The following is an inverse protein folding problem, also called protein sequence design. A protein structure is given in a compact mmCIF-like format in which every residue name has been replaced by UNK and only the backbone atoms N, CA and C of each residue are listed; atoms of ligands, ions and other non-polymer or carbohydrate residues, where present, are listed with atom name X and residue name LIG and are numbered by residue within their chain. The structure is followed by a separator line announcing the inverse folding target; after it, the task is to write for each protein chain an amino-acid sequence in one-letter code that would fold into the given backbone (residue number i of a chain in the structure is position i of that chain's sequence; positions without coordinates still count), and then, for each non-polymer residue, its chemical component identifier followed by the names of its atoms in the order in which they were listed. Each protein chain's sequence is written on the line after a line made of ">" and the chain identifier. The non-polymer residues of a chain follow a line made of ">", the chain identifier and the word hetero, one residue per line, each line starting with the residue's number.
data_IF_065987957399
#
_entry.id   IF_065987957399
#
_cell.length_a   1.000
_cell.length_b   1.000
_cell.length_c   1.000
_cell.angle_alpha   90.00
_cell.angle_beta   90.00
_cell.angle_gamma   90.00
#
_symmetry.space_group_name_H-M   'P 1'
#
loop_
_entity.id
_entity.type
_entity.pdbx_description
1 polymer ?
#
# COMPACT_ATOMS: atom_id res chain seq x y z
N UNK A 1 -1.72 23.50 6.98
CA UNK A 1 -2.06 22.00 7.27
C UNK A 1 -1.40 21.48 7.16
N UNK A 2 -0.27 20.87 6.43
CA UNK A 2 0.73 19.68 6.92
C UNK A 2 1.71 20.25 8.21
N UNK A 3 2.06 21.40 8.38
CA UNK A 3 3.09 21.89 9.30
C UNK A 3 2.69 21.56 10.75
N UNK A 4 0.90 21.42 10.92
CA UNK A 4 0.47 20.23 12.19
C UNK A 4 0.53 18.64 12.18
N UNK A 5 0.98 17.81 11.27
CA UNK A 5 1.05 16.78 11.43
C UNK A 5 1.90 16.22 10.64
N UNK A 6 2.38 16.54 9.38
CA UNK A 6 3.50 16.28 8.38
C UNK A 6 4.61 17.11 8.48
N UNK A 7 5.77 16.91 9.65
CA UNK A 7 6.81 17.93 10.53
C UNK A 7 7.65 18.08 9.36
N UNK A 8 8.32 19.55 8.69
CA UNK A 8 9.33 19.70 7.65
C UNK A 8 10.28 20.71 8.32
N UNK A 9 11.08 20.72 8.34
CA UNK A 9 12.11 22.07 9.08
C UNK A 9 13.10 22.54 7.76
N UNK A 10 13.09 23.09 7.98
CA UNK A 10 14.56 24.61 7.28
C UNK A 10 16.14 23.60 7.29
N UNK A 11 16.22 23.71 5.87
CA UNK A 11 17.65 22.57 5.68
C UNK A 11 17.57 21.08 5.45
N UNK A 12 16.02 20.22 6.31
CA UNK A 12 16.02 18.87 6.03
C UNK A 12 16.63 18.40 4.58
N UNK A 13 17.16 17.67 4.27
CA UNK A 13 17.20 17.00 2.89
C UNK A 13 16.04 16.17 2.70
N UNK A 14 15.45 16.08 1.34
CA UNK A 14 14.52 14.97 0.99
C UNK A 14 14.67 14.68 0.03
N UNK A 15 14.89 13.62 -1.09
CA UNK A 15 14.05 13.02 -2.39
C UNK A 15 13.20 12.94 -2.58
N UNK A 16 13.36 13.69 -4.07
CA UNK A 16 12.32 13.41 -4.72
C UNK A 16 12.60 12.58 -5.43
N UNK A 17 11.52 11.43 -5.84
CA UNK A 17 11.55 10.50 -6.72
C UNK A 17 10.30 9.76 -7.20
N UNK A 18 9.74 10.49 -7.11
CA UNK A 18 7.75 10.29 -7.31
C UNK A 18 7.57 10.68 -8.35
N UNK A 19 7.17 11.36 -9.39
CA UNK A 19 6.25 11.91 -10.76
C UNK A 19 5.70 12.86 -10.24
N UNK A 20 6.23 14.23 -10.53
CA UNK A 20 5.86 15.36 -10.36
C UNK A 20 4.54 15.87 -11.19
N UNK A 21 4.30 15.14 -11.82
CA UNK A 21 2.59 14.74 -13.15
C UNK A 21 1.83 14.57 -12.51
N UNK A 22 2.03 13.44 -10.66
CA UNK A 22 0.84 13.10 -10.02
C UNK A 22 1.03 13.65 -8.57
N UNK A 23 -0.24 14.53 -8.29
CA UNK A 23 0.02 15.09 -6.86
C UNK A 23 0.32 15.05 -5.63
N UNK A 24 0.39 13.62 -5.28
CA UNK A 24 1.24 12.86 -4.33
C UNK A 24 2.49 13.39 -4.01
N UNK A 25 3.63 13.15 -5.40
CA UNK A 25 4.99 13.97 -5.63
C UNK A 25 4.77 15.44 -6.03
N UNK A 26 3.78 16.01 -6.39
CA UNK A 26 3.87 17.70 -6.70
C UNK A 26 4.00 18.06 -5.17
N UNK A 27 2.79 17.34 -4.60
CA UNK A 27 2.47 18.10 -3.00
C UNK A 27 3.87 18.33 -2.26
N UNK A 28 3.72 16.78 -1.82
CA UNK A 28 4.65 16.33 -0.52
C UNK A 28 6.04 16.00 -1.03
N UNK A 29 6.30 16.15 -2.32
CA UNK A 29 8.19 16.06 -2.27
C UNK A 29 8.58 17.07 -2.74
N UNK A 30 7.98 18.11 -3.44
CA UNK A 30 8.08 19.24 -3.68
C UNK A 30 7.51 20.84 -3.02
N UNK A 31 6.20 20.91 -3.79
CA UNK A 31 5.53 22.01 -3.03
C UNK A 31 5.89 22.13 -1.71
N UNK A 32 5.13 21.75 -0.86
CA UNK A 32 5.15 21.11 0.98
C UNK A 32 6.82 21.27 1.00
N UNK A 33 7.90 20.77 1.27
CA UNK A 33 9.28 20.58 1.29
C UNK A 33 9.48 22.07 0.82
N UNK A 34 9.55 22.41 -0.40
CA UNK A 34 9.89 23.89 -0.97
C UNK A 34 9.37 25.14 0.21
N UNK A 35 8.11 25.09 0.37
CA UNK A 35 7.64 25.94 1.06
C UNK A 35 8.34 25.83 2.98
N UNK A 36 8.95 24.59 3.40
CA UNK A 36 9.08 24.59 4.74
C UNK A 36 10.48 24.76 4.53
N UNK A 37 11.36 25.02 3.25
CA UNK A 37 12.87 25.35 3.40
C UNK A 37 14.09 24.09 3.76
N UNK A 38 13.04 22.82 2.82
CA UNK A 38 13.94 21.94 2.69
C UNK A 38 14.68 22.33 1.41
N UNK A 39 15.68 20.89 1.47
CA UNK A 39 16.91 20.99 0.15
C UNK A 39 15.87 20.16 -0.55
N UNK A 40 15.76 19.84 -1.67
CA UNK A 40 14.88 18.74 -2.63
C UNK A 40 15.93 18.60 -3.61
N UNK A 41 16.01 17.04 -3.11
CA UNK A 41 17.25 16.35 -4.46
C UNK A 41 16.13 15.85 -5.67
N UNK A 42 16.13 15.93 -6.61
CA UNK A 42 15.35 15.63 -7.66
C UNK A 42 16.26 14.24 -8.48
N UNK A 43 16.28 13.12 -7.80
CA UNK A 43 16.48 11.87 -8.77
C UNK A 43 16.14 11.93 -10.26
N UNK A 44 17.19 12.03 -10.92
CA UNK A 44 17.20 12.12 -12.39
C UNK A 44 17.55 11.00 -13.25
N UNK A 45 17.67 9.57 -12.39
CA UNK A 45 17.36 8.45 -12.71
C UNK A 45 16.15 7.48 -12.47
N UNK A 46 15.64 6.21 -13.40
CA UNK A 46 14.33 5.75 -12.86
C UNK A 46 14.69 5.06 -11.43
N UNK A 47 13.80 5.04 -10.22
CA UNK A 47 13.91 4.43 -9.19
C UNK A 47 13.96 3.05 -9.87
N UNK A 48 14.96 2.92 -8.86
CA UNK A 48 15.24 1.24 -8.68
C UNK A 48 15.86 1.05 -7.76
N UNK A 49 15.72 -0.02 -6.89
CA UNK A 49 16.72 -0.23 -5.23
C UNK A 49 18.06 0.36 -5.05
N UNK A 50 18.58 -0.05 -5.92
CA UNK A 50 20.14 0.32 -6.21
C UNK A 50 20.23 1.95 -6.39
N UNK A 51 20.02 2.49 -7.11
CA UNK A 51 19.50 3.77 -7.09
C UNK A 51 18.65 4.92 -6.28
N UNK A 52 18.11 4.01 -5.67
CA UNK A 52 17.56 4.66 -4.18
C UNK A 52 18.47 4.87 -3.02
N UNK A 53 19.36 3.70 -2.84
CA UNK A 53 19.94 3.54 -1.80
C UNK A 53 20.98 4.19 -1.85
N UNK A 54 21.59 4.63 -3.01
CA UNK A 54 22.80 4.74 -3.22
C UNK A 54 22.25 6.76 -3.12
N UNK A 55 21.48 7.37 -3.76
CA UNK A 55 20.69 8.92 -3.17
C UNK A 55 20.55 9.04 -1.76
N UNK A 56 20.07 7.67 -0.88
CA UNK A 56 20.08 8.31 0.16
C UNK A 56 21.47 8.41 1.03
N UNK A 57 21.97 7.07 0.72
CA UNK A 57 23.14 7.41 1.18
C UNK A 57 24.18 9.10 1.12
N UNK A 58 23.99 9.50 -0.47
CA UNK A 58 24.58 10.22 -0.45
C UNK A 58 23.75 11.85 0.20
N UNK A 59 22.83 11.67 0.04
CA UNK A 59 21.87 13.06 0.83
C UNK A 59 21.37 12.77 2.36
N UNK A 60 21.19 11.89 2.60
CA UNK A 60 21.07 11.38 4.56
C UNK A 60 19.72 12.38 4.20
N UNK A 61 18.80 11.79 3.92
CA UNK A 61 16.63 12.22 3.76
C UNK A 61 16.53 12.08 5.40
N UNK A 62 16.00 12.80 5.90
CA UNK A 62 15.30 12.95 6.91
C UNK A 62 13.64 12.54 6.52
N UNK A 63 13.46 12.56 5.60
CA UNK A 63 11.72 12.25 5.18
C UNK A 63 11.78 11.69 4.02
N UNK A 64 11.22 10.61 3.63
CA UNK A 64 11.11 10.12 2.42
C UNK A 64 9.81 9.76 2.57
N UNK A 65 8.82 10.16 1.23
CA UNK A 65 7.97 9.70 0.52
C UNK A 65 7.97 8.55 -0.40
N UNK A 66 6.86 7.93 -0.27
CA UNK A 66 7.27 6.45 -1.00
C UNK A 66 5.88 5.78 -1.86
N UNK A 67 5.91 4.90 -2.73
CA UNK A 67 4.94 3.93 -2.82
C UNK A 67 5.27 2.58 -2.20
N UNK A 68 4.25 1.43 -1.88
CA UNK A 68 4.52 0.07 -1.49
C UNK A 68 5.44 -0.54 -2.27
N UNK A 69 5.20 -0.10 -3.43
CA UNK A 69 6.01 -1.55 -4.51
C UNK A 69 7.82 -0.97 -3.70
N UNK A 70 7.99 0.07 -3.74
CA UNK A 70 9.64 0.71 -3.63
C UNK A 70 9.71 -0.26 -2.34
N UNK A 71 9.08 0.20 -1.25
CA UNK A 71 9.81 -0.75 0.06
C UNK A 71 9.42 -2.60 0.25
N UNK A 72 8.54 -2.62 -0.47
CA UNK A 72 8.20 -3.83 -0.65
C UNK A 72 9.39 -4.57 -1.24
N UNK A 73 9.82 -4.05 -2.43
CA UNK A 73 11.22 -4.54 -3.17
C UNK A 73 12.53 -4.48 -2.43
N UNK A 74 12.81 -3.34 -1.13
CA UNK A 74 13.67 -3.62 -0.88
C UNK A 74 13.71 -4.43 0.38
N UNK A 75 12.51 -4.48 0.78
CA UNK A 75 12.21 -5.60 1.91
C UNK A 75 11.88 -7.30 1.33
N UNK A 76 11.68 -7.66 0.39
CA UNK A 76 11.95 -8.48 -0.53
C UNK A 76 13.54 -9.01 -0.53
N UNK A 77 14.09 -8.09 -0.95
CA UNK A 77 16.11 -8.29 -1.75
C UNK A 77 16.70 -8.41 -0.44
N UNK A 78 16.53 -7.43 0.65
CA UNK A 78 17.04 -7.33 1.36
C UNK A 78 16.77 -7.92 3.00
N UNK A 79 15.71 -7.80 3.41
CA UNK A 79 15.34 -8.33 4.42
C UNK A 79 14.61 -9.61 4.89
N UNK A 80 13.54 -9.67 4.24
CA UNK A 80 13.09 -11.52 3.62
C UNK A 80 14.56 -12.67 3.88
N UNK A 81 15.05 -12.53 3.15
CA UNK A 81 16.16 -13.80 2.52
C UNK A 81 17.11 -13.43 4.15
N UNK A 82 16.86 -12.73 4.86
CA UNK A 82 17.77 -13.16 6.20
C UNK A 82 16.61 -13.43 6.83
N UNK A 83 15.58 -12.52 7.73
CA UNK A 83 14.77 -13.06 8.35
C UNK A 83 13.44 -14.61 8.19
N UNK A 84 13.26 -15.00 7.11
CA UNK A 84 13.09 -16.06 6.78
C UNK A 84 13.73 -17.03 6.60
N UNK A 85 15.27 -17.01 7.32
CA UNK A 85 15.74 -18.99 7.50
C UNK A 85 14.90 -18.98 8.95
N UNK A 86 14.99 -20.45 8.67
CA UNK A 86 14.61 -21.27 9.60
C UNK A 86 14.92 -21.00 10.84
N UNK A 87 16.27 -21.18 10.92
CA UNK A 87 17.29 -20.55 12.70
C UNK A 87 16.70 -19.05 13.16
N UNK A 88 16.80 -18.04 11.75
CA UNK A 88 16.30 -16.77 12.08
C UNK A 88 14.97 -16.38 12.35
N UNK A 89 14.11 -17.36 11.83
CA UNK A 89 12.33 -17.26 11.97
C UNK A 89 12.23 -17.70 13.61
N UNK A 90 12.92 -18.27 14.06
CA UNK A 90 12.84 -18.90 15.61
C UNK A 90 13.23 -17.86 16.52
N UNK A 91 14.41 -17.31 16.32
CA UNK A 91 15.23 -16.14 17.05
C UNK A 91 14.47 -15.04 16.85
N UNK A 92 13.75 -14.90 15.97
CA UNK A 92 12.64 -14.09 15.66
C UNK A 92 11.43 -13.44 16.54
N UNK A 93 11.36 -14.40 17.13
CA UNK A 93 10.11 -14.71 18.43
C UNK A 93 10.76 -15.31 19.51
N UNK A 94 12.18 -15.84 20.00
CA UNK A 94 12.68 -16.08 21.28
C UNK A 94 12.41 -14.56 22.39
N UNK A 95 11.83 -14.61 23.15
CA UNK A 95 12.05 -13.57 24.09
C UNK A 95 13.53 -12.80 24.21
N UNK A 96 13.98 -12.22 24.67
CA UNK A 96 15.05 -11.19 24.67
C UNK A 96 16.05 -11.60 23.39
N UNK A 97 16.52 -12.40 22.90
CA UNK A 97 16.76 -12.03 21.30
C UNK A 97 16.34 -11.39 20.65
N UNK A 98 14.84 -11.60 20.10
CA UNK A 98 14.05 -11.09 19.05
C UNK A 98 14.40 -9.09 19.43
N UNK A 99 14.68 -8.59 20.50
CA UNK A 99 15.08 -7.41 20.66
C UNK A 99 16.45 -6.95 20.14
N UNK A 100 17.44 -7.83 19.93
CA UNK A 100 18.77 -7.46 19.33
C UNK A 100 18.32 -7.87 18.18
N UNK A 101 17.99 -8.79 17.39
CA UNK A 101 17.80 -8.65 16.14
C UNK A 101 16.67 -7.81 15.40
N UNK A 102 15.73 -7.32 15.96
CA UNK A 102 14.95 -6.39 15.52
C UNK A 102 15.83 -4.94 15.57
N UNK A 103 16.54 -4.66 16.74
CA UNK A 103 17.27 -3.60 16.42
C UNK A 103 18.40 -3.48 15.83
N UNK A 104 18.92 -4.85 15.20
CA UNK A 104 20.27 -5.01 14.26
C UNK A 104 19.64 -4.90 12.80
N UNK A 105 18.42 -5.22 12.58
CA UNK A 105 17.49 -5.01 11.05
C UNK A 105 17.24 -3.49 10.86
N UNK A 106 16.70 -3.04 12.20
CA UNK A 106 16.07 -1.36 12.32
C UNK A 106 17.39 -0.69 11.80
N UNK A 107 18.51 -0.69 12.69
CA UNK A 107 19.68 0.04 12.54
C UNK A 107 20.40 -0.36 10.93
N UNK A 108 20.07 -1.60 10.44
CA UNK A 108 20.54 -1.46 9.25
C UNK A 108 19.78 -1.01 8.23
N UNK A 109 18.40 -1.10 8.24
CA UNK A 109 17.84 0.00 7.57
C UNK A 109 17.83 1.10 7.52
N UNK A 110 18.24 1.42 8.86
CA UNK A 110 18.20 3.11 8.66
C UNK A 110 19.46 3.74 8.79
N UNK A 111 20.32 2.88 8.30
CA UNK A 111 21.66 3.14 7.44
C UNK A 111 21.77 3.25 6.03
N UNK A 112 20.72 2.44 6.02
CA UNK A 112 20.25 2.24 4.56
C UNK A 112 19.52 3.14 3.67
N UNK A 113 18.63 3.72 4.65
CA UNK A 113 18.17 4.87 4.32
C UNK A 113 18.75 6.48 4.49
N UNK A 114 20.53 6.15 4.36
CA UNK A 114 20.89 7.19 4.62
C UNK A 114 21.42 7.45 6.69
N UNK A 115 20.85 6.99 7.48
CA UNK A 115 21.29 7.24 8.88
C UNK A 115 20.56 8.29 9.07
N UNK A 116 19.76 9.75 8.84
CA UNK A 116 18.83 10.28 9.30
C UNK A 116 17.31 10.28 9.32
N UNK A 117 17.29 9.35 8.96
CA UNK A 117 15.79 9.14 8.33
C UNK A 117 14.87 9.35 9.64
N UNK A 118 13.68 10.56 9.86
CA UNK A 118 12.72 10.33 10.51
C UNK A 118 11.24 9.83 10.55
N UNK A 119 11.27 9.92 9.18
CA UNK A 119 9.44 9.92 8.71
C UNK A 119 10.22 9.27 7.11
N UNK A 120 9.24 7.91 6.82
CA UNK A 120 9.01 7.43 5.98
C UNK A 120 7.52 7.37 5.79
N UNK A 121 7.32 8.08 4.93
CA UNK A 121 5.67 8.06 4.63
C UNK A 121 5.46 7.51 3.24
N UNK A 122 4.27 6.09 3.25
CA UNK A 122 4.01 5.31 2.33
C UNK A 122 2.93 5.67 1.79
N UNK A 123 2.44 5.84 0.45
CA UNK A 123 1.12 6.23 -0.12
C UNK A 123 0.60 5.82 -1.54
N UNK A 124 -0.19 6.18 -2.07
CA UNK A 124 -0.73 5.78 -3.39
C UNK A 124 -1.45 3.61 -3.67
N UNK A 125 -0.95 3.40 -2.78
CA UNK A 125 -1.96 1.86 -2.84
C UNK A 125 -1.75 1.36 -1.02
N UNK A 126 -2.48 0.55 -0.87
CA UNK A 126 -2.51 -0.93 0.31
C UNK A 126 -0.80 -1.40 0.24
N UNK A 127 -0.50 -1.10 1.63
CA UNK A 127 0.69 -1.64 2.05
C UNK A 127 0.73 -3.01 2.60
N UNK A 128 1.57 -4.23 1.90
CA UNK A 128 1.97 -5.39 2.02
C UNK A 128 1.82 -5.82 3.41
N UNK A 129 1.07 -6.74 3.92
CA UNK A 129 0.89 -6.69 5.35
C UNK A 129 2.05 -7.50 6.34
N UNK A 130 3.09 -8.17 5.49
CA UNK A 130 4.23 -8.74 5.90
C UNK A 130 5.45 -7.76 6.26
N UNK A 131 5.47 -6.76 5.26
CA UNK A 131 6.13 -5.60 4.97
C UNK A 131 5.93 -4.93 6.54
N UNK A 132 4.50 -4.76 6.19
CA UNK A 132 4.13 -3.43 7.52
C UNK A 132 4.32 -4.16 8.89
N UNK A 133 4.15 -5.54 8.72
CA UNK A 133 4.75 -6.30 10.07
C UNK A 133 6.15 -6.23 10.95
N UNK A 134 6.93 -6.62 9.84
CA UNK A 134 8.20 -6.77 10.17
C UNK A 134 8.58 -4.62 10.28
N UNK A 135 8.10 -3.73 9.78
CA UNK A 135 8.24 -2.53 10.05
C UNK A 135 7.75 -2.15 11.29
N UNK A 136 6.67 -2.43 12.16
CA UNK A 136 6.35 -2.01 13.10
C UNK A 136 6.94 -3.04 14.21
N UNK A 137 7.52 -4.12 13.91
CA UNK A 137 7.86 -5.08 14.96
C UNK A 137 9.23 -4.38 15.13
N UNK A 138 9.97 -3.82 14.00
CA UNK A 138 11.28 -3.26 14.52
C UNK A 138 11.37 -1.87 14.86
N UNK A 139 10.16 -1.23 15.36
CA UNK A 139 9.80 0.19 15.40
C UNK A 139 10.47 1.24 14.56
N UNK A 140 10.07 0.80 12.89
CA UNK A 140 10.64 1.69 12.28
C UNK A 140 9.85 2.93 12.03
N UNK A 141 10.26 3.99 11.65
CA UNK A 141 9.11 5.33 11.82
C UNK A 141 8.39 5.40 10.64
N UNK A 142 7.36 4.96 10.02
CA UNK A 142 6.19 4.68 9.03
C UNK A 142 5.21 5.20 9.05
N UNK A 143 4.64 5.36 8.64
CA UNK A 143 3.45 6.08 8.44
C UNK A 143 2.30 5.80 6.76
N UNK A 144 0.99 5.28 6.90
CA UNK A 144 1.04 5.25 5.84
C UNK A 144 -0.15 5.88 5.80
N UNK A 145 -0.34 6.88 4.13
CA UNK A 145 -1.12 8.19 4.25
C UNK A 145 -2.16 7.51 3.27
N UNK A 146 -3.59 8.06 2.94
CA UNK A 146 -4.50 7.99 1.53
C UNK A 146 -5.00 9.03 1.21
N UNK A 147 -4.77 9.51 0.20
CA UNK A 147 -5.83 10.20 -0.36
C UNK A 147 -6.08 9.71 -1.81
N UNK A 148 -6.43 10.91 -2.59
CA UNK A 148 -6.72 10.77 -3.81
C UNK A 148 -6.68 12.09 -4.76
N UNK A 149 -6.41 12.17 -6.42
CA UNK A 149 -6.04 13.38 -6.94
C UNK A 149 -6.90 14.55 -6.89
N UNK A 150 -8.26 14.15 -6.54
CA UNK A 150 -9.72 14.67 -6.54
C UNK A 150 -9.67 15.50 -4.99
N UNK A 151 -9.09 15.01 -3.69
CA UNK A 151 -9.25 15.79 -3.19
C UNK A 151 -7.69 16.42 -2.17
N UNK A 152 -7.00 17.28 -3.54
CA UNK A 152 -5.53 17.51 -3.35
C UNK A 152 -4.48 17.81 -2.39
N UNK A 153 -3.65 16.39 -2.21
CA UNK A 153 -4.50 14.91 -2.70
C UNK A 153 -4.52 13.95 -1.31
N UNK A 154 -4.46 14.79 -0.25
CA UNK A 154 -4.27 13.89 1.46
C UNK A 154 -5.84 13.75 1.88
N UNK A 155 -6.72 12.53 2.30
CA UNK A 155 -7.46 12.48 3.35
C UNK A 155 -7.06 11.93 4.19
N UNK A 156 -6.39 10.78 4.70
CA UNK A 156 -5.82 10.29 6.03
C UNK A 156 -4.70 10.59 6.23
N UNK A 157 -4.20 10.91 7.75
CA UNK A 157 -2.98 10.55 8.00
C UNK A 157 -2.66 10.62 9.46
N UNK A 158 -1.72 9.67 9.87
CA UNK A 158 -0.96 9.90 11.54
C UNK A 158 0.26 10.24 11.68
N UNK A 159 0.95 10.32 12.71
CA UNK A 159 2.25 10.19 12.85
C UNK A 159 2.64 9.01 13.32
N UNK A 160 3.46 8.82 12.76
CA UNK A 160 4.54 6.77 12.86
C UNK A 160 4.00 7.39 14.57
N UNK A 161 4.01 7.49 15.58
CA UNK A 161 4.20 7.26 17.09
C UNK A 161 3.00 7.26 17.02
N UNK A 162 1.73 7.46 16.95
CA UNK A 162 0.67 6.95 16.86
C UNK A 162 0.13 5.96 15.94
N UNK A 163 0.53 5.80 14.89
CA UNK A 163 0.09 5.12 14.06
C UNK A 163 -0.19 3.81 14.33
N UNK A 164 -1.69 3.40 13.76
CA UNK A 164 -2.21 2.29 13.87
C UNK A 164 -2.30 1.16 13.08
N UNK A 165 -1.54 0.48 12.81
CA UNK A 165 -0.87 -0.68 11.91
C UNK A 165 -2.10 -1.26 11.01
N UNK A 166 -2.34 -1.21 9.97
CA UNK A 166 -3.24 -1.65 8.95
C UNK A 166 -4.41 -0.25 8.45
N UNK A 167 -4.38 0.52 9.54
CA UNK A 167 -5.01 2.25 8.96
C UNK A 167 -4.43 2.67 8.06
N UNK A 168 -4.73 3.94 7.94
CA UNK A 168 -4.45 4.93 6.78
C UNK A 168 -4.04 6.51 7.68
N UNK A 169 -4.45 5.95 8.86
CA UNK A 169 -4.36 7.17 9.70
C UNK A 169 -6.22 7.38 10.14
N UNK A 170 -6.03 8.57 10.89
CA UNK A 170 -7.18 9.53 10.76
C UNK A 170 -7.42 10.41 10.21
N UNK A 171 -8.75 10.85 9.92
CA UNK A 171 -8.86 11.90 8.61
C UNK A 171 -7.87 12.67 8.66
N UNK A 172 -7.95 13.73 8.07
CA UNK A 172 -6.72 15.10 8.07
C UNK A 172 -7.66 16.35 8.39
N UNK A 173 -7.24 17.48 9.25
CA UNK A 173 -7.91 18.09 9.77
C UNK A 173 -8.28 19.48 8.60
N UNK A 174 -9.88 19.66 8.29
CA UNK A 174 -10.52 20.76 7.72
C UNK A 174 -11.31 19.62 6.60
N UNK A 175 -11.16 18.32 6.56
CA UNK A 175 -12.14 16.99 5.90
C UNK A 175 -13.21 16.44 7.52
N UNK A 176 -13.97 16.24 6.79
CA UNK A 176 -15.35 15.30 7.34
C UNK A 176 -14.81 13.92 6.12
N UNK A 177 -15.46 13.14 6.84
CA UNK A 177 -15.08 11.56 6.83
C UNK A 177 -16.33 10.85 7.26
N UNK A 178 -17.12 9.89 6.15
CA UNK A 178 -17.72 9.31 6.80
C UNK A 178 -18.03 7.93 6.07
N UNK A 179 -18.28 6.74 6.94
CA UNK A 179 -18.51 5.71 5.87
C UNK A 179 -20.01 5.21 5.89
N UNK A 180 -20.17 5.13 4.76
CA UNK A 180 -21.54 4.77 4.08
C UNK A 180 -22.30 3.75 4.14
N UNK A 181 -22.15 3.22 5.86
CA UNK A 181 -22.67 2.32 6.41
C UNK A 181 -23.81 2.31 7.64
N UNK A 182 -24.54 1.28 7.59
CA UNK A 182 -25.46 1.52 9.06
C UNK A 182 -24.43 1.18 10.35
N UNK A 183 -23.27 0.88 10.25
CA UNK A 183 -22.41 0.56 11.43
C UNK A 183 -21.01 0.81 10.77
N UNK A 184 -20.51 1.99 10.73
CA UNK A 184 -19.28 2.08 10.31
C UNK A 184 -17.76 1.32 11.12
N UNK A 185 -18.27 1.00 11.98
CA UNK A 185 -17.20 0.45 12.93
C UNK A 185 -16.89 -1.24 12.46
N UNK A 186 -18.07 -1.81 11.88
CA UNK A 186 -18.23 -3.50 11.57
C UNK A 186 -18.69 -3.78 10.12
N UNK A 187 -19.30 -2.65 9.34
CA UNK A 187 -19.53 -3.14 7.88
C UNK A 187 -18.58 -1.64 7.18
N UNK A 188 -18.51 -2.62 6.10
CA UNK A 188 -17.62 -1.98 5.33
C UNK A 188 -18.76 -0.72 4.42
N UNK A 189 -18.42 0.12 4.00
CA UNK A 189 -19.15 1.34 3.25
C UNK A 189 -18.73 1.67 2.25
N UNK A 190 -19.16 2.82 1.58
CA UNK A 190 -18.18 3.73 0.66
C UNK A 190 -17.43 4.86 1.83
N UNK A 191 -16.40 5.55 1.26
CA UNK A 191 -15.49 6.08 2.39
C UNK A 191 -16.14 7.50 1.41
N UNK A 192 -16.89 8.29 2.19
CA UNK A 192 -16.91 9.91 1.55
C UNK A 192 -16.64 11.18 2.48
N UNK A 193 -16.44 12.19 1.60
CA UNK A 193 -15.46 13.03 2.11
C UNK A 193 -16.42 14.19 2.01
N UNK A 194 -15.68 15.19 2.80
CA UNK A 194 -16.23 16.77 2.55
C UNK A 194 -15.15 17.50 3.35
N UNK A 195 -14.87 18.76 2.10
CA UNK A 195 -14.00 19.85 3.34
C UNK A 195 -13.42 20.73 2.33
N UNK A 196 -12.30 21.32 2.18
CA UNK A 196 -12.16 22.67 1.50
C UNK A 196 -10.96 22.10 0.79
N UNK A 197 -10.31 20.81 0.90
CA UNK A 197 -9.43 20.09 -0.09
C UNK A 197 -10.39 19.47 -1.27
N UNK A 198 -11.23 18.85 -1.38
CA UNK A 198 -12.09 18.42 -2.31
C UNK A 198 -12.43 19.43 -3.64
N UNK A 199 -12.27 18.48 -4.57
CA UNK A 199 -12.14 19.52 -6.06
C UNK A 199 -14.06 19.88 -6.30
N UNK A 200 -13.85 21.13 -7.05
CA UNK A 200 -15.16 21.58 -7.07
C UNK A 200 -15.70 20.31 -8.31
N UNK A 201 -15.36 20.09 -9.21
CA UNK A 201 -15.97 18.66 -10.08
C UNK A 201 -14.61 18.86 -11.19
N UNK A 202 -15.20 17.69 -11.63
CA UNK A 202 -14.53 17.31 -13.28
C UNK A 202 -14.88 18.30 -14.56
N UNK A 203 -13.73 18.90 -14.92
CA UNK A 203 -13.42 20.20 -16.26
C UNK A 203 -14.50 19.55 -16.96
N UNK A 204 -15.61 20.05 -17.70
CA UNK A 204 -16.39 19.57 -18.59
C UNK A 204 -16.94 18.45 -18.65
N UNK A 205 -17.44 17.94 -17.84
CA UNK A 205 -17.93 16.92 -17.31
C UNK A 205 -18.80 16.84 -15.94
N UNK A 206 -20.18 17.29 -16.47
CA UNK A 206 -21.31 17.67 -15.30
C UNK A 206 -21.20 16.50 -15.40
N UNK A 207 -21.57 15.42 -15.97
CA UNK A 207 -22.04 13.46 -15.55
C UNK A 207 -21.47 12.96 -14.40
N UNK A 208 -20.34 13.29 -15.05
CA UNK A 208 -19.19 12.63 -13.56
C UNK A 208 -18.73 13.28 -12.58
N UNK A 209 -19.14 14.76 -12.40
CA UNK A 209 -19.21 15.26 -11.53
C UNK A 209 -20.41 15.32 -10.43
N UNK A 210 -21.83 14.84 -10.92
CA UNK A 210 -22.56 14.87 -10.67
C UNK A 210 -22.80 13.12 -9.96
N UNK A 211 -22.29 12.32 -10.67
CA UNK A 211 -22.37 10.91 -10.39
C UNK A 211 -21.36 10.28 -8.87
N UNK A 212 -19.96 12.10 -9.01
CA UNK A 212 -18.95 11.57 -7.75
C UNK A 212 -19.41 12.30 -6.07
N UNK A 213 -20.76 13.17 -6.31
CA UNK A 213 -20.97 13.33 -5.36
C UNK A 213 -22.66 12.84 -4.69
N UNK A 214 -22.58 12.95 -3.66
CA UNK A 214 -24.21 12.81 -3.04
C UNK A 214 -25.12 13.83 -2.78
N UNK A 215 -26.23 13.24 -2.78
CA UNK A 215 -27.17 14.76 -2.80
C UNK A 215 -26.91 15.73 -1.79
N UNK A 216 -26.91 15.50 -0.72
CA UNK A 216 -26.14 16.34 0.57
C UNK A 216 -24.15 16.93 0.34
N UNK A 217 -24.02 16.63 -0.68
CA UNK A 217 -23.29 17.52 -0.69
C UNK A 217 -22.14 16.54 -0.45
N UNK A 218 -21.52 15.09 -0.12
CA UNK A 218 -20.50 14.12 0.09
C UNK A 218 -19.74 13.96 -1.12
N UNK A 219 -18.46 13.94 -1.24
CA UNK A 219 -17.66 13.43 -2.65
C UNK A 219 -17.76 11.85 -2.45
N UNK A 220 -17.82 11.14 -3.25
CA UNK A 220 -17.77 9.51 -2.96
C UNK A 220 -16.16 9.60 -3.76
N UNK A 221 -15.90 8.37 -2.88
CA UNK A 221 -14.28 8.59 -2.81
C UNK A 221 -14.63 7.41 -4.23
N UNK A 222 -15.07 6.05 -4.04
CA UNK A 222 -15.03 4.65 -4.78
C UNK A 222 -14.48 4.20 -4.06
N UNK A 223 -13.67 4.01 -3.09
CA UNK A 223 -13.28 3.20 -1.71
C UNK A 223 -13.91 2.81 -0.71
N UNK A 224 -13.71 1.67 -0.57
CA UNK A 224 -14.58 0.51 0.56
C UNK A 224 -13.77 0.97 1.99
N UNK A 225 -14.28 1.48 3.30
CA UNK A 225 -13.38 1.27 4.51
C UNK A 225 -14.42 0.98 5.51
N UNK A 226 -14.09 1.24 6.71
CA UNK A 226 -14.09 1.12 7.94
C UNK A 226 -13.49 1.89 9.13
N UNK A 227 -13.75 2.26 9.77
CA UNK A 227 -13.59 3.43 11.27
C UNK A 227 -13.25 2.54 12.50
N UNK A 228 -12.28 2.76 13.12
CA UNK A 228 -12.26 2.36 14.29
C UNK A 228 -12.77 3.27 15.25
N UNK A 229 -13.18 2.65 16.80
CA UNK A 229 -13.57 3.54 17.53
C UNK A 229 -12.46 4.90 18.28
N UNK A 230 -11.15 5.12 17.57
CA UNK A 230 -10.53 6.02 17.81
C UNK A 230 -10.34 7.41 16.51
N UNK A 231 -10.92 6.50 15.42
CA UNK A 231 -11.39 7.57 13.87
C UNK A 231 -9.90 6.88 13.02
N UNK A 232 -9.58 6.04 13.22
CA UNK A 232 -8.51 5.30 12.46
C UNK A 232 -9.12 4.66 10.95
N UNK A 233 -8.95 5.38 9.78
CA UNK A 233 -9.46 4.41 8.36
C UNK A 233 -8.70 3.48 7.92
N UNK A 234 -9.79 2.12 7.49
CA UNK A 234 -8.90 0.81 7.39
C UNK A 234 -10.18 0.80 5.78
N UNK A 235 -9.07 1.25 4.69
CA UNK A 235 -9.21 0.35 3.74
C UNK A 235 -9.80 -0.77 3.61
N UNK A 236 -10.67 -1.32 2.54
CA UNK A 236 -10.99 -2.65 2.47
C UNK A 236 -10.63 -2.76 0.55
N UNK A 237 -10.64 -2.28 -0.25
CA UNK A 237 -10.83 -2.06 -1.43
C UNK A 237 -11.60 -1.03 -2.30
N UNK A 238 -11.58 -1.28 -3.34
CA UNK A 238 -12.18 -0.43 -4.50
C UNK A 238 -13.64 -0.87 -4.58
N UNK A 239 -15.14 0.06 -4.32
CA UNK A 239 -16.09 -0.24 -4.65
C UNK A 239 -16.45 -1.12 -6.09
N UNK A 240 -16.29 -0.46 -7.15
CA UNK A 240 -15.63 -0.87 -8.59
C UNK A 240 -14.91 -2.73 -8.40
N UNK A 241 -14.13 -3.07 -7.96
CA UNK A 241 -13.49 -4.19 -7.56
C UNK A 241 -13.83 -5.31 -6.66
N UNK A 242 -15.17 -4.74 -5.89
CA UNK A 242 -15.34 -5.52 -4.56
C UNK A 242 -16.33 -6.58 -5.67
N UNK A 243 -16.70 -7.96 -5.38
CA UNK A 243 -17.22 -9.02 -6.03
C UNK A 243 -18.59 -9.41 -4.51
N UNK A 244 -19.53 -9.31 -5.60
CA UNK A 244 -21.18 -9.89 -4.69
C UNK A 244 -20.93 -11.34 -4.34
N UNK A 245 -20.20 -11.93 -3.54
CA UNK A 245 -20.78 -13.48 -3.53
C UNK A 245 -22.14 -14.27 -3.52
N UNK A 246 -22.07 -15.06 -4.03
CA UNK A 246 -23.73 -16.21 -4.12
C UNK A 246 -24.34 -15.83 -2.94
N UNK A 247 -23.75 -16.08 -2.02
CA UNK A 247 -24.49 -15.75 -0.82
C UNK A 247 -24.36 -14.38 -0.11
N UNK A 248 -24.47 -13.02 -0.55
CA UNK A 248 -24.58 -11.94 -0.76
C UNK A 248 -23.86 -11.33 0.61
N UNK A 249 -22.38 -12.07 0.35
CA UNK A 249 -21.50 -11.76 1.27
C UNK A 249 -20.54 -10.44 0.24
N UNK A 250 -20.40 -9.19 0.61
CA UNK A 250 -19.12 -8.77 0.15
C UNK A 250 -17.68 -9.05 -0.22
N UNK A 251 -16.70 -9.64 -0.68
CA UNK A 251 -15.59 -10.02 -1.46
C UNK A 251 -14.98 -8.77 -1.55
N UNK A 252 -13.47 -8.92 -0.82
CA UNK A 252 -12.79 -7.72 -1.38
C UNK A 252 -11.46 -8.16 -2.12
N UNK A 253 -11.30 -8.28 -3.48
CA UNK A 253 -9.81 -8.97 -4.10
C UNK A 253 -8.86 -8.89 -4.04
N UNK A 254 -8.60 -7.24 -3.20
CA UNK A 254 -7.67 -7.03 -3.13
C UNK A 254 -6.87 -7.09 -1.41
N UNK A 255 -7.53 -7.72 -0.67
CA UNK A 255 -7.57 -8.13 0.60
C UNK A 255 -7.19 -9.71 0.81
N UNK A 256 -7.31 -10.68 -0.94
CA UNK A 256 -7.19 -11.92 -0.98
C UNK A 256 -5.71 -12.19 -1.54
N UNK A 257 -5.74 -10.89 -2.30
CA UNK A 257 -4.41 -11.04 -3.44
C UNK A 257 -3.15 -10.21 -2.44
N UNK A 258 -3.16 -9.58 -1.32
CA UNK A 258 -2.58 -9.09 -0.39
C UNK A 258 -1.67 -10.70 0.24
N UNK A 259 -2.59 -11.27 0.25
CA UNK A 259 -2.10 -13.06 1.32
C UNK A 259 -1.42 -13.61 0.15
N UNK A 260 -2.06 -13.61 -0.91
CA UNK A 260 -1.34 -14.45 -2.19
C UNK A 260 -0.04 -13.94 -2.95
N UNK A 261 0.49 -12.54 -2.90
CA UNK A 261 1.35 -12.18 -3.16
C UNK A 261 2.63 -12.43 -1.84
N UNK A 262 1.99 -12.94 -0.89
CA UNK A 262 3.60 -13.34 0.13
C UNK A 262 3.83 -14.75 -0.12
N UNK A 263 2.95 -15.38 -0.94
CA UNK A 263 3.04 -16.62 -0.98
C UNK A 263 4.58 -17.18 -1.99
N UNK A 264 5.01 -18.67 -2.01
CA UNK A 264 6.02 -19.25 -2.70
C UNK A 264 5.55 -18.59 -4.44
N UNK A 265 7.01 -17.93 -5.01
CA UNK A 265 6.66 -17.72 -6.60
C UNK A 265 5.50 -16.73 -6.65
N UNK A 266 5.22 -16.57 -5.91
CA UNK A 266 4.06 -14.99 -6.43
C UNK A 266 4.95 -13.99 -6.93
N UNK A 267 4.47 -13.20 -7.66
CA UNK A 267 4.96 -12.07 -8.15
C UNK A 267 3.98 -10.96 -7.94
N UNK A 268 2.90 -11.12 -8.58
CA UNK A 268 1.80 -10.38 -8.83
C UNK A 268 0.48 -11.06 -9.11
N UNK A 269 -0.73 -10.82 -8.21
CA UNK A 269 -2.06 -11.39 -8.83
C UNK A 269 -3.07 -10.78 -8.97
N UNK A 270 -4.05 -10.93 -9.20
CA UNK A 270 -5.42 -10.58 -9.57
C UNK A 270 -6.44 -11.59 -9.30
N UNK A 271 -7.35 -11.23 -8.83
CA UNK A 271 -8.53 -12.12 -7.84
C UNK A 271 -9.66 -11.69 -9.09
N UNK A 272 -10.30 -12.51 -9.70
CA UNK A 272 -11.43 -12.18 -10.63
C UNK A 272 -12.53 -13.50 -9.89
N UNK A 273 -13.99 -13.21 -10.23
CA UNK A 273 -15.15 -14.16 -10.59
C UNK A 273 -15.08 -14.12 -12.31
N UNK A 274 -15.24 -15.66 -12.15
CA UNK A 274 -15.44 -16.50 -13.36
C UNK A 274 -16.35 -17.87 -12.87
N UNK A 275 -17.78 -17.66 -13.73
CA UNK A 275 -18.76 -18.69 -13.26
C UNK A 275 -18.90 -18.76 -11.85
N UNK A 276 -19.43 -17.65 -11.43
CA UNK A 276 -19.81 -17.71 -9.63
C UNK A 276 -18.46 -18.30 -8.91
N UNK A 277 -17.60 -18.18 -9.18
CA UNK A 277 -15.93 -18.82 -8.84
C UNK A 277 -15.27 -17.76 -8.59
N UNK A 278 -14.45 -17.55 -7.09
CA UNK A 278 -13.41 -16.83 -7.83
C UNK A 278 -12.15 -17.30 -8.06
N UNK A 279 -11.24 -16.82 -8.98
CA UNK A 279 -10.12 -16.93 -9.48
C UNK A 279 -9.19 -16.33 -9.18
N UNK A 280 -8.07 -16.46 -9.06
CA UNK A 280 -6.76 -16.03 -8.74
C UNK A 280 -5.70 -15.97 -10.29
N UNK A 281 -5.73 -14.97 -10.74
CA UNK A 281 -5.14 -14.99 -12.03
C UNK A 281 -3.38 -14.37 -11.19
N UNK A 282 -2.09 -15.21 -11.75
CA UNK A 282 -0.91 -15.32 -11.14
C UNK A 282 0.15 -14.98 -12.35
N UNK A 283 1.06 -14.13 -11.53
CA UNK A 283 2.26 -14.01 -12.34
C UNK A 283 3.16 -14.34 -11.40
N UNK A 284 3.42 -15.64 -12.27
CA UNK A 284 4.99 -16.16 -10.86
C UNK A 284 6.45 -15.56 -11.26
N UNK A 285 7.39 -15.89 -10.39
CA UNK A 285 8.84 -15.58 -10.25
C UNK A 285 9.16 -16.93 -11.37
N UNK A 286 8.83 -16.28 -12.76
CA UNK A 286 9.76 -17.32 -12.99
C UNK A 286 11.15 -17.95 -13.05
N UNK A 287 11.94 -16.47 -13.02
CA UNK A 287 13.59 -16.58 -12.36
C UNK A 287 13.96 -17.45 -11.13
N UNK A 288 12.74 -17.32 -10.17
CA UNK A 288 13.64 -17.90 -8.74
C UNK A 288 12.28 -19.59 -9.23
N UNK A 289 11.71 -19.76 -10.57
CA UNK A 289 11.34 -21.28 -10.59
C UNK A 289 12.05 -21.78 -11.36
N UNK A 290 12.97 -20.85 -12.24
CA UNK A 290 14.27 -21.49 -13.15
C UNK A 290 13.06 -21.71 -14.32
N UNK A 291 12.98 -20.78 -15.21
CA UNK A 291 12.37 -20.54 -15.79
C UNK A 291 11.43 -21.34 -16.83
N UNK A 292 10.44 -20.55 -17.49
CA UNK A 292 9.31 -20.58 -18.05
C UNK A 292 8.99 -22.55 -18.47
N UNK A 293 10.19 -23.43 -18.40
CA UNK A 293 9.75 -24.67 -18.79
C UNK A 293 9.69 -25.37 -17.69
N UNK A 294 9.31 -25.05 -17.07
CA UNK A 294 9.21 -25.20 -15.32
C UNK A 294 7.91 -25.34 -15.13
N UNK A 295 6.66 -25.05 -16.07
CA UNK A 295 5.11 -24.39 -15.86
C UNK A 295 4.47 -25.26 -14.78
N UNK A 296 4.57 -26.84 -15.12
CA UNK A 296 4.52 -27.95 -14.29
C UNK A 296 4.80 -27.94 -13.02
N UNK A 297 6.44 -27.32 -12.74
CA UNK A 297 6.23 -27.53 -10.92
C UNK A 297 5.56 -26.24 -10.77
N UNK A 298 5.67 -25.13 -11.21
CA UNK A 298 5.42 -23.87 -10.52
C UNK A 298 3.74 -23.84 -10.22
N UNK A 299 2.97 -24.86 -11.17
CA UNK A 299 1.58 -25.20 -10.90
C UNK A 299 1.78 -26.00 -9.77
N UNK A 300 2.31 -26.51 -9.19
CA UNK A 300 2.04 -28.07 -8.17
C UNK A 300 2.41 -26.83 -6.96
N UNK A 301 3.51 -25.59 -6.83
CA UNK A 301 3.48 -25.06 -5.75
C UNK A 301 2.30 -23.80 -5.85
N UNK A 302 1.59 -23.55 -6.97
CA UNK A 302 0.83 -22.53 -7.09
C UNK A 302 -0.42 -23.63 -6.09
N UNK A 303 -1.03 -24.85 -6.48
CA UNK A 303 -1.57 -25.76 -6.31
C UNK A 303 -1.93 -25.36 -4.38
N UNK A 304 -0.50 -25.69 -3.89
CA UNK A 304 -0.06 -25.50 -2.52
C UNK A 304 -0.64 -24.22 -2.22
N UNK A 305 0.04 -23.09 -3.07
CA UNK A 305 -0.21 -21.64 -2.32
C UNK A 305 -2.14 -21.47 -2.27
N UNK A 306 -2.66 -22.03 -3.10
CA UNK A 306 -4.05 -22.10 -2.96
C UNK A 306 -4.55 -22.97 -1.61
N UNK A 307 -4.08 -23.91 -1.34
CA UNK A 307 -4.50 -24.58 -0.11
C UNK A 307 -4.41 -24.12 1.03
N UNK A 308 -3.12 -23.42 1.43
CA UNK A 308 -2.44 -22.57 2.15
C UNK A 308 -3.46 -21.32 2.32
N UNK A 309 -3.43 -20.44 1.18
CA UNK A 309 -4.52 -19.52 1.30
C UNK A 309 -5.71 -19.52 1.83
N UNK A 310 -6.14 -20.58 0.80
CA UNK A 310 -8.02 -20.82 1.29
C UNK A 310 -8.05 -21.32 3.00
N UNK A 311 -7.05 -21.52 3.69
CA UNK A 311 -6.91 -21.88 5.27
C UNK A 311 -7.10 -20.69 5.82
N UNK A 312 -6.85 -20.20 5.66
CA UNK A 312 -6.89 -18.67 6.25
C UNK A 312 -7.99 -17.18 5.70
N UNK A 313 -8.81 -18.23 4.18
CA UNK A 313 -10.18 -17.14 4.05
C UNK A 313 -11.19 -17.69 4.09
N UNK A 314 -12.72 -17.13 4.68
CA UNK A 314 -13.75 -17.14 5.11
C UNK A 314 -14.40 -18.13 3.96
N UNK A 315 -15.19 -18.92 4.07
CA UNK A 315 -15.77 -20.00 3.07
C UNK A 315 -16.09 -19.70 1.81
N UNK A 316 -16.70 -18.18 1.72
CA UNK A 316 -17.51 -17.68 0.92
C UNK A 316 -16.39 -16.54 0.06
N UNK A 317 -15.38 -16.59 0.58
CA UNK A 317 -14.01 -15.78 -0.10
C UNK A 317 -12.90 -16.84 -1.17
N UNK A 318 -13.17 -18.54 -0.89
CA UNK A 318 -11.82 -19.43 -0.87
C UNK A 318 -11.91 -19.39 -2.43
N UNK A 319 -10.70 -19.15 -3.00
CA UNK A 319 -9.91 -19.53 -4.27
C UNK A 319 -10.27 -20.63 -4.73
N UNK A 320 -11.20 -21.28 -5.98
CA UNK A 320 -11.31 -22.44 -6.66
C UNK A 320 -10.00 -23.00 -7.43
N UNK A 321 -9.24 -21.44 -8.16
CA UNK A 321 -8.43 -21.84 -9.17
C UNK A 321 -7.41 -20.69 -8.88
N UNK A 322 -6.27 -21.05 -9.02
CA UNK A 322 -5.03 -20.51 -9.04
C UNK A 322 -5.10 -20.80 -11.19
N UNK A 323 -4.73 -19.60 -12.14
CA UNK A 323 -3.88 -19.59 -13.46
C UNK A 323 -3.48 -18.94 -13.61
N UNK A 324 -2.26 -19.27 -14.30
CA UNK A 324 -0.98 -18.83 -14.20
C UNK A 324 -0.82 -17.68 -16.00
N UNK A 325 -0.14 -16.12 -15.51
CA UNK A 325 -0.11 -15.38 -16.43
C UNK A 325 0.98 -15.06 -16.88
N UNK A 326 1.27 -15.22 -18.09
CA UNK A 326 2.59 -15.51 -19.13
C UNK A 326 3.62 -14.20 -19.15
N UNK A 327 2.68 -12.68 -18.99
CA UNK A 327 3.28 -11.88 -18.86
C UNK A 327 2.98 -11.09 -17.51
N UNK A 328 3.72 -10.15 -17.33
CA UNK A 328 3.05 -8.92 -16.40
C UNK A 328 1.92 -8.52 -16.29
N UNK A 329 1.35 -8.10 -15.47
CA UNK A 329 -0.07 -7.31 -15.58
C UNK A 329 -0.36 -5.52 -16.05
N UNK A 330 -0.85 -5.57 -17.16
CA UNK A 330 -0.88 -3.96 -17.51
C UNK A 330 -1.36 -3.25 -16.25
N UNK A 331 -0.31 -1.90 -15.88
CA UNK A 331 -0.24 -0.85 -15.17
C UNK A 331 -0.90 0.06 -15.50
N UNK A 332 -1.47 0.89 -14.65
CA UNK A 332 -1.47 2.29 -14.98
C UNK A 332 0.30 3.23 -14.66
N UNK A 333 -0.19 4.65 -14.39
CA UNK A 333 1.37 5.62 -14.35
C UNK A 333 1.80 5.29 -13.00
N UNK A 334 0.28 4.48 -12.13
CA UNK A 334 0.98 4.98 -10.79
C UNK A 334 1.63 2.96 -10.53
N UNK A 335 1.86 2.35 -11.49
CA UNK A 335 1.99 1.02 -11.28
C UNK A 335 0.93 0.18 -10.32
N UNK A 336 -0.47 0.69 -10.51
CA UNK A 336 -1.41 -0.15 -10.37
C UNK A 336 -1.88 -0.98 -11.06
N UNK A 337 -2.66 -2.33 -11.73
CA UNK A 337 -2.79 -3.19 -11.92
C UNK A 337 -4.45 -2.63 -13.05
N UNK A 338 -4.29 -2.52 -14.26
CA UNK A 338 -5.46 -2.57 -15.16
C UNK A 338 -6.37 -3.21 -14.33
N UNK A 339 -7.36 -3.49 -13.32
CA UNK A 339 -8.27 -5.07 -13.54
C UNK A 339 -9.10 -4.96 -14.59
N UNK A 340 -9.58 -3.80 -15.01
CA UNK A 340 -10.68 -4.28 -16.04
C UNK A 340 -10.45 -4.91 -17.16
N UNK A 341 -9.24 -5.24 -17.54
CA UNK A 341 -8.61 -5.48 -18.34
C UNK A 341 -8.97 -7.95 -18.31
N UNK A 342 -8.88 -7.61 -16.98
CA UNK A 342 -8.25 -9.43 -16.40
C UNK A 342 -9.86 -9.89 -16.24
N UNK A 343 -11.39 -9.45 -16.49
CA UNK A 343 -12.36 -9.32 -15.70
C UNK A 343 -13.32 -10.78 -16.72
#
# INVERSE_FOLDING_TARGET
>A
FGQARIPNQVGWNIVSMLPLAHMFGLTFEFLYQLAGGCHVYFLNKTPSPQVLMKAFADTNPYMILTVPLVIEKIFKKTVFPVIHKPVMKVLWYTPGINLVLRNAVRKKLMTAFGGKLRYLIIGGAALNFEVENCLKQIRFPYTVGYGMTECGPLLGYEDWRHFAKASCGKPVHRIELRIDSANPYKEAGEIQVKGDNVMLGYYKNDEATEAAFTQDGWMRTGDLGLLDKRGNIYIKGRSKSMILGSSGQNIYPEEIEDKLNNLPLVVESVVVERDEKLVALVYPDFDAAGGESKEEAINEVMEQNRLSLNKLLPAFARIMKIELVKKEFEKTPKRSIKRFLYK
#
